data_IF_795292958291
#
_entry.id   IF_795292958291
#
_cell.length_a   1.000
_cell.length_b   1.000
_cell.length_c   1.000
_cell.angle_alpha   90.00
_cell.angle_beta   90.00
_cell.angle_gamma   90.00
#
_symmetry.space_group_name_H-M   'P 1'
#
loop_
_entity.id
_entity.type
_entity.pdbx_description
1 polymer ?
#
# COMPACT_ATOMS: atom_id res chain seq x y z
N UNK A 1 -24.95 1.84 35.92
CA UNK A 1 -24.11 2.33 35.03
C UNK A 1 -22.23 2.34 34.97
N UNK A 2 -22.48 2.27 36.53
CA UNK A 2 -20.92 2.18 36.83
C UNK A 2 -20.10 0.97 36.13
N UNK A 3 -20.78 -0.26 36.72
CA UNK A 3 -20.33 -1.62 36.02
C UNK A 3 -19.89 -1.66 34.38
N UNK A 4 -20.77 -1.15 33.61
CA UNK A 4 -20.70 -0.92 32.28
C UNK A 4 -19.43 0.02 32.10
N UNK A 5 -18.57 1.05 32.70
CA UNK A 5 -18.00 1.41 32.73
C UNK A 5 -16.44 1.63 33.48
N UNK A 6 -16.42 0.57 34.05
CA UNK A 6 -15.40 -0.16 34.35
C UNK A 6 -15.09 -1.59 34.04
N UNK A 7 -16.01 -1.70 32.75
CA UNK A 7 -15.67 -3.06 31.76
C UNK A 7 -15.16 -2.61 30.83
N UNK A 8 -15.71 -1.61 30.33
CA UNK A 8 -15.47 -0.61 29.16
C UNK A 8 -13.64 0.01 29.12
N UNK A 9 -13.52 0.44 30.20
CA UNK A 9 -12.16 1.08 31.03
C UNK A 9 -10.73 -0.10 30.24
N UNK A 10 -10.78 -1.72 31.06
CA UNK A 10 -10.62 -2.74 31.02
C UNK A 10 -10.42 -3.20 29.55
N UNK A 11 -11.35 -3.03 28.77
CA UNK A 11 -11.90 -3.14 27.45
C UNK A 11 -10.66 -2.28 26.42
N UNK A 12 -10.58 -1.08 26.84
CA UNK A 12 -10.36 0.03 25.89
C UNK A 12 -8.63 -0.48 25.24
N UNK A 13 -7.85 -1.12 26.44
CA UNK A 13 -6.60 -1.71 26.16
C UNK A 13 -6.74 -2.47 25.14
N UNK A 14 -7.83 -3.50 25.24
CA UNK A 14 -7.39 -4.63 24.65
C UNK A 14 -8.05 -4.72 23.03
N UNK A 15 -9.38 -3.29 23.00
CA UNK A 15 -9.81 -2.86 21.66
C UNK A 15 -8.74 -2.13 21.13
N UNK A 16 -8.12 -1.79 22.14
CA UNK A 16 -6.70 -0.94 20.59
C UNK A 16 -5.24 -1.78 19.91
N UNK A 17 -5.19 -2.73 21.00
CA UNK A 17 -4.47 -4.06 20.57
C UNK A 17 -5.22 -4.68 19.66
N UNK A 18 -6.19 -5.68 19.66
CA UNK A 18 -6.58 -5.99 18.33
C UNK A 18 -7.50 -5.51 17.18
N UNK A 19 -7.34 -4.40 17.36
CA UNK A 19 -7.76 -3.14 16.45
C UNK A 19 -5.73 -3.01 15.59
N UNK A 20 -5.01 -2.79 16.47
CA UNK A 20 -4.01 -2.84 15.76
C UNK A 20 -3.00 -4.29 15.25
N UNK A 21 -3.76 -5.37 15.92
CA UNK A 21 -3.50 -6.70 14.98
C UNK A 21 -4.31 -6.56 13.82
N UNK A 22 -5.55 -6.03 13.83
CA UNK A 22 -5.86 -6.09 12.44
C UNK A 22 -5.34 -5.33 11.16
N UNK A 23 -4.96 -4.11 11.71
CA UNK A 23 -4.14 -2.90 10.87
C UNK A 23 -3.21 -3.93 10.52
N UNK A 24 -2.46 -4.51 11.19
CA UNK A 24 -1.11 -5.12 10.81
C UNK A 24 -1.46 -6.16 9.73
N UNK A 25 -2.50 -6.77 9.62
CA UNK A 25 -2.68 -8.07 9.05
C UNK A 25 -3.47 -7.47 7.26
N UNK A 26 -3.99 -5.95 7.51
CA UNK A 26 -4.29 -5.41 6.24
C UNK A 26 -3.08 -5.28 5.64
N UNK A 27 -2.26 -4.79 6.38
CA UNK A 27 -1.03 -3.83 5.67
C UNK A 27 -0.05 -5.40 5.35
N UNK A 28 -0.16 -6.67 5.58
CA UNK A 28 0.48 -7.89 5.20
C UNK A 28 -0.44 -8.07 3.77
N UNK A 29 -1.69 -7.76 3.65
CA UNK A 29 -1.99 -8.11 2.97
C UNK A 29 -2.36 -7.18 1.33
N UNK A 30 -2.17 -6.02 2.08
CA UNK A 30 -1.47 -4.85 0.83
C UNK A 30 -0.64 -5.02 0.34
N UNK A 31 0.30 -5.66 0.95
CA UNK A 31 1.96 -5.90 0.48
C UNK A 31 1.97 -7.28 -0.11
N UNK A 32 1.34 -8.47 0.44
CA UNK A 32 1.28 -8.91 -0.64
C UNK A 32 0.72 -8.82 -1.84
N UNK A 33 -0.88 -7.90 -1.91
CA UNK A 33 -1.58 -7.34 -2.89
C UNK A 33 0.15 -6.79 -4.03
N UNK A 34 0.61 -5.72 -3.77
CA UNK A 34 0.99 -4.71 -4.38
C UNK A 34 2.10 -5.73 -4.59
N UNK A 35 2.93 -6.33 -4.66
CA UNK A 35 3.70 -7.63 -4.79
C UNK A 35 3.31 -8.79 -6.02
N UNK A 36 2.17 -8.79 -5.92
CA UNK A 36 1.34 -9.76 -6.66
C UNK A 36 0.63 -8.67 -8.11
N UNK A 37 0.60 -7.33 -8.11
CA UNK A 37 0.28 -6.36 -9.09
C UNK A 37 1.86 -6.32 -9.33
N UNK A 38 2.84 -6.12 -9.12
CA UNK A 38 4.09 -5.91 -9.51
C UNK A 38 4.07 -6.69 -10.30
N UNK A 39 4.62 -8.15 -10.05
CA UNK A 39 4.48 -9.71 -10.72
C UNK A 39 4.15 -10.06 -12.25
N UNK A 40 2.67 -9.36 -11.99
CA UNK A 40 1.68 -8.80 -13.31
C UNK A 40 2.45 -8.31 -14.07
N UNK A 41 2.30 -7.02 -13.55
CA UNK A 41 2.78 -5.67 -14.77
C UNK A 41 4.25 -6.09 -15.03
N UNK A 42 5.18 -6.47 -15.07
CA UNK A 42 6.63 -7.73 -15.16
C UNK A 42 6.36 -9.00 -16.29
N UNK A 43 5.51 -9.57 -15.40
CA UNK A 43 4.92 -10.55 -16.56
C UNK A 43 4.34 -10.23 -18.04
N UNK A 44 3.69 -8.78 -17.99
CA UNK A 44 2.87 -8.37 -19.10
C UNK A 44 4.12 -7.91 -20.10
N UNK A 45 5.38 -7.17 -19.32
CA UNK A 45 5.84 -6.16 -20.27
C UNK A 45 7.11 -7.58 -20.50
N UNK A 46 7.09 -8.49 -19.88
CA UNK A 46 7.63 -9.95 -20.70
C UNK A 46 7.51 -10.46 -22.01
N UNK A 47 6.43 -11.04 -22.01
CA UNK A 47 5.49 -11.08 -22.97
C UNK A 47 5.59 -10.47 -24.12
N UNK A 48 5.41 -8.73 -23.92
CA UNK A 48 4.99 -7.87 -24.90
C UNK A 48 6.85 -8.03 -25.51
N UNK A 49 7.67 -7.88 -24.84
CA UNK A 49 9.94 -7.77 -25.10
C UNK A 49 10.10 -9.01 -25.58
N UNK A 50 9.25 -10.36 -25.35
CA UNK A 50 10.00 -11.35 -25.97
C UNK A 50 10.60 -12.05 -26.91
N UNK A 51 9.82 -11.40 -27.83
CA UNK A 51 10.13 -11.03 -29.59
C UNK A 51 11.00 -10.24 -30.11
N UNK A 52 11.72 -8.98 -29.15
CA UNK A 52 12.72 -8.48 -29.40
C UNK A 52 14.13 -9.25 -29.70
N UNK A 53 15.31 -8.71 -30.70
CA UNK A 53 16.25 -9.75 -30.79
C UNK A 53 17.28 -9.30 -29.97
N UNK A 54 17.07 -7.58 -29.42
CA UNK A 54 18.05 -7.24 -28.49
C UNK A 54 17.26 -7.41 -26.99
N UNK A 55 17.40 -8.53 -26.49
CA UNK A 55 16.55 -8.78 -25.00
C UNK A 55 17.68 -8.33 -24.04
N UNK A 56 17.45 -7.10 -23.51
CA UNK A 56 18.47 -7.40 -21.49
C UNK A 56 17.87 -8.82 -20.93
N UNK A 57 18.95 -9.39 -21.09
CA UNK A 57 19.06 -11.35 -20.50
C UNK A 57 19.07 -10.90 -19.06
N UNK A 58 17.59 -10.02 -17.95
CA UNK A 58 17.95 -10.08 -16.93
C UNK A 58 17.19 -11.25 -16.39
N UNK A 59 18.35 -11.74 -15.16
CA UNK A 59 18.33 -12.71 -14.17
C UNK A 59 16.74 -12.70 -13.50
N UNK A 60 16.23 -13.88 -13.54
CA UNK A 60 14.86 -13.97 -13.21
C UNK A 60 14.28 -13.61 -11.25
N UNK A 61 15.30 -13.94 -11.03
CA UNK A 61 15.52 -13.64 -9.59
C UNK A 61 15.75 -11.91 -9.28
N UNK A 62 16.46 -10.97 -10.03
CA UNK A 62 16.48 -9.49 -9.62
C UNK A 62 15.07 -8.90 -9.56
N UNK A 63 15.28 -7.74 -9.27
CA UNK A 63 14.40 -7.04 -8.09
C UNK A 63 13.27 -6.47 -9.56
N UNK A 64 12.20 -6.47 -9.09
CA UNK A 64 10.66 -6.35 -9.88
C UNK A 64 10.82 -4.61 -11.02
N UNK A 65 11.03 -4.48 -10.16
CA UNK A 65 11.19 -2.83 -10.71
C UNK A 65 12.71 -2.58 -11.47
N UNK A 66 13.51 -3.25 -11.10
CA UNK A 66 14.98 -3.20 -12.34
C UNK A 66 14.72 -3.97 -13.61
N UNK A 67 13.91 -5.03 -13.52
CA UNK A 67 13.45 -5.51 -15.06
C UNK A 67 12.29 -5.08 -15.58
N UNK A 68 11.24 -4.21 -15.32
CA UNK A 68 10.20 -3.32 -15.37
C UNK A 68 11.41 -2.20 -16.11
N UNK A 69 12.07 -1.70 -15.62
CA UNK A 69 12.92 -0.28 -16.01
C UNK A 69 13.42 -0.78 -17.50
N UNK A 70 14.57 -2.02 -17.46
CA UNK A 70 15.33 -2.83 -18.47
C UNK A 70 14.07 -3.01 -19.51
N UNK A 71 13.07 -3.39 -19.16
CA UNK A 71 11.92 -4.11 -20.51
C UNK A 71 11.68 -2.31 -20.99
N UNK A 72 11.33 -1.24 -20.42
CA UNK A 72 11.05 0.47 -21.10
C UNK A 72 12.35 0.77 -21.87
N UNK A 73 13.74 0.15 -20.98
CA UNK A 73 14.47 1.01 -21.90
C UNK A 73 15.03 -0.07 -23.21
N UNK A 74 14.34 -1.42 -23.27
CA UNK A 74 14.35 -2.22 -25.03
C UNK A 74 12.93 -1.74 -25.91
N UNK A 75 12.01 -1.07 -25.36
CA UNK A 75 10.97 -0.78 -26.14
C UNK A 75 11.76 0.77 -26.64
N UNK A 76 12.32 1.76 -25.84
CA UNK A 76 12.64 2.79 -26.37
C UNK A 76 13.82 3.18 -27.38
N UNK A 77 14.51 1.90 -27.15
CA UNK A 77 15.26 1.84 -27.79
C UNK A 77 14.81 0.86 -29.14
N UNK A 78 14.15 0.47 -29.17
CA UNK A 78 13.39 -0.51 -30.78
C UNK A 78 12.49 0.74 -31.54
N UNK A 79 11.96 1.72 -30.65
CA UNK A 79 11.08 2.89 -30.67
C UNK A 79 12.14 3.62 -31.87
N UNK A 80 13.32 4.12 -31.49
CA UNK A 80 14.11 5.38 -32.13
C UNK A 80 14.24 4.91 -33.47
N UNK A 81 14.24 5.70 -34.57
CA UNK A 81 14.45 6.30 -36.06
C UNK A 81 15.61 5.53 -36.65
N UNK A 82 16.23 5.54 -35.86
CA UNK A 82 17.38 4.66 -36.53
C UNK A 82 17.23 2.74 -35.84
N UNK A 83 16.12 2.28 -35.50
CA UNK A 83 16.76 0.94 -34.88
C UNK A 83 15.88 0.52 -36.05
N UNK A 84 16.03 -0.88 -36.27
CA UNK A 84 15.90 -1.77 -37.20
C UNK A 84 14.17 -1.97 -37.83
N UNK A 85 13.64 -1.54 -38.50
CA UNK A 85 12.44 -2.01 -38.96
C UNK A 85 11.57 -2.82 -38.71
N UNK A 86 12.46 -4.33 -38.91
CA UNK A 86 11.61 -5.60 -38.47
C UNK A 86 11.31 -5.72 -37.41
N UNK A 87 11.89 -5.00 -36.20
CA UNK A 87 11.73 -4.84 -34.27
C UNK A 87 10.68 -4.21 -34.49
N UNK A 88 10.69 -3.15 -35.26
CA UNK A 88 9.58 -1.94 -34.90
C UNK A 88 7.96 -2.42 -35.79
N UNK A 89 8.23 -3.20 -36.68
CA UNK A 89 7.05 -4.20 -37.38
C UNK A 89 6.37 -5.19 -35.85
N UNK A 90 7.24 -6.33 -35.75
CA UNK A 90 6.84 -6.80 -34.69
C UNK A 90 6.89 -5.80 -33.11
N UNK A 91 6.59 -5.47 -33.15
CA UNK A 91 6.11 -4.04 -31.80
C UNK A 91 5.02 -3.51 -32.15
N UNK A 92 4.85 -3.20 -33.12
CA UNK A 92 3.27 -2.70 -34.26
C UNK A 92 2.34 -3.20 -33.70
N UNK A 93 2.45 -4.71 -34.33
CA UNK A 93 1.41 -6.06 -34.03
C UNK A 93 1.36 -6.51 -32.73
N UNK A 94 1.93 -6.31 -31.61
CA UNK A 94 2.26 -6.56 -29.98
C UNK A 94 1.05 -5.37 -29.63
N UNK A 95 1.51 -4.40 -29.79
CA UNK A 95 0.53 -3.27 -29.33
C UNK A 95 -1.00 -3.09 -28.98
N UNK A 96 -0.97 -4.04 -29.92
CA UNK A 96 -3.02 -4.62 -29.87
C UNK A 96 -3.31 -5.75 -28.58
N UNK A 97 -2.42 -6.40 -28.11
CA UNK A 97 -1.91 -7.30 -27.02
C UNK A 97 -2.06 -6.81 -25.81
N UNK A 98 -1.31 -5.22 -25.25
CA UNK A 98 -1.19 -4.75 -24.51
C UNK A 98 -2.40 -3.77 -23.97
N UNK A 99 -2.99 -3.08 -25.48
CA UNK A 99 -4.27 -2.33 -25.02
C UNK A 99 -5.76 -3.11 -24.99
N UNK A 100 -5.44 -5.00 -25.13
CA UNK A 100 -6.20 -5.58 -24.56
C UNK A 100 -6.25 -5.89 -22.44
N UNK A 101 -5.30 -6.10 -22.27
CA UNK A 101 -4.69 -6.31 -20.95
C UNK A 101 -4.89 -4.67 -19.91
N UNK A 102 -5.69 -3.81 -20.83
CA UNK A 102 -5.34 -2.22 -20.11
C UNK A 102 -6.13 -2.70 -18.81
N UNK A 103 -7.35 -3.04 -18.50
CA UNK A 103 -7.93 -3.42 -17.60
C UNK A 103 -6.71 -3.50 -15.97
N UNK A 104 -5.71 -3.57 -16.20
CA UNK A 104 -4.65 -4.21 -14.99
C UNK A 104 -4.01 -2.90 -14.71
N UNK A 105 -4.48 -1.72 -15.00
CA UNK A 105 -3.90 -0.19 -14.76
C UNK A 105 -4.66 0.58 -13.85
N UNK A 106 -5.65 0.95 -13.60
CA UNK A 106 -6.95 1.42 -12.82
C UNK A 106 -6.78 0.80 -11.48
N UNK A 107 -5.73 1.40 -10.23
CA UNK A 107 -5.46 0.80 -8.98
C UNK A 107 -5.72 1.62 -8.20
N UNK A 108 -7.02 1.97 -8.41
CA UNK A 108 -7.31 3.35 -7.86
C UNK A 108 -8.07 2.62 -6.31
N UNK A 109 -8.48 1.70 -6.20
CA UNK A 109 -8.87 0.84 -5.03
C UNK A 109 -7.71 0.59 -4.21
N UNK A 110 -6.29 0.03 -4.42
CA UNK A 110 -5.13 0.29 -3.72
C UNK A 110 -4.73 1.60 -2.86
N UNK A 111 -4.28 2.61 -3.60
CA UNK A 111 -4.37 4.15 -3.55
C UNK A 111 -5.18 4.03 -2.19
N UNK A 112 -6.65 3.82 -2.09
CA UNK A 112 -7.60 4.57 -1.48
C UNK A 112 -7.60 3.71 -0.65
N UNK A 113 -7.86 2.73 -0.45
CA UNK A 113 -7.11 1.55 0.73
C UNK A 113 -5.74 2.23 1.67
N UNK A 114 -4.97 2.10 0.90
CA UNK A 114 -3.40 2.40 1.49
C UNK A 114 -3.73 3.58 2.13
N UNK A 115 -4.23 5.37 1.65
CA UNK A 115 -4.48 6.22 2.45
C UNK A 115 -5.20 6.40 3.03
N UNK A 116 -6.57 5.46 3.57
CA UNK A 116 -7.32 5.23 4.61
C UNK A 116 -6.12 5.14 5.18
N UNK A 117 -5.23 3.83 5.51
CA UNK A 117 -5.13 3.03 6.80
C UNK A 117 -4.04 3.83 7.18
N UNK A 118 -3.13 4.38 6.28
CA UNK A 118 -2.43 5.64 6.81
C UNK A 118 -2.67 6.94 7.70
N UNK A 119 -3.91 7.50 7.35
CA UNK A 119 -4.45 8.11 8.56
C UNK A 119 -5.30 7.59 9.92
N UNK A 120 -5.62 6.36 9.33
CA UNK A 120 -6.38 5.77 10.60
C UNK A 120 -5.42 5.25 11.39
N UNK A 121 -3.59 5.41 11.25
CA UNK A 121 -2.46 5.62 12.28
C UNK A 121 -2.75 6.83 13.11
N UNK A 122 -3.46 7.61 12.90
CA UNK A 122 -3.56 8.85 13.87
C UNK A 122 -4.40 8.78 14.72
N UNK A 123 -5.35 7.99 15.02
CA UNK A 123 -6.23 7.30 15.63
C UNK A 123 -6.32 6.99 16.53
N UNK A 124 -5.04 6.29 16.67
CA UNK A 124 -4.73 5.21 18.13
C UNK A 124 -3.71 5.89 18.84
N UNK A 125 -3.68 7.02 19.10
CA UNK A 125 -2.92 7.85 20.09
C UNK A 125 -4.21 9.07 20.47
N UNK A 126 -5.04 8.95 20.02
CA UNK A 126 -6.56 9.80 20.36
C UNK A 126 -7.04 8.45 21.38
N UNK A 127 -6.88 7.19 20.38
CA UNK A 127 -8.11 6.39 20.80
C UNK A 127 -7.44 6.02 22.68
N UNK A 128 -5.96 5.84 22.58
CA UNK A 128 -5.33 6.19 24.00
C UNK A 128 -5.50 7.20 25.31
N UNK A 129 -5.81 8.53 24.51
CA UNK A 129 -5.98 9.30 25.40
C UNK A 129 -7.69 9.41 25.59
N UNK A 130 -8.78 8.91 24.70
CA UNK A 130 -9.79 8.23 25.19
C UNK A 130 -10.36 7.26 26.05
N UNK A 131 -9.57 6.38 26.19
CA UNK A 131 -9.57 5.39 27.12
C UNK A 131 -9.14 5.85 28.43
N UNK A 132 -8.05 6.62 28.46
CA UNK A 132 -7.72 7.16 29.77
C UNK A 132 -8.79 8.58 30.52
N UNK A 133 -9.29 8.74 29.73
CA UNK A 133 -10.43 9.76 30.21
C UNK A 133 -11.67 8.86 30.53
N UNK A 134 -11.98 7.80 29.92
CA UNK A 134 -13.38 6.83 30.21
C UNK A 134 -12.72 5.77 31.33
N UNK A 135 -11.11 5.49 31.43
CA UNK A 135 -11.07 5.13 32.96
C UNK A 135 -10.78 5.62 34.20
N UNK A 136 -10.63 7.56 34.15
CA UNK A 136 -10.69 8.27 35.24
C UNK A 136 -12.01 8.61 35.22
N UNK A 137 -12.88 8.81 34.22
CA UNK A 137 -14.03 9.17 34.49
C UNK A 137 -15.22 7.87 34.97
N UNK A 138 -14.87 6.32 34.90
CA UNK A 138 -15.31 5.66 35.34
C UNK A 138 -14.91 5.41 37.16
N UNK A 139 -13.59 5.47 37.55
CA UNK A 139 -13.06 5.57 38.81
C UNK A 139 -13.72 7.07 39.60
N UNK A 140 -13.85 7.96 39.29
CA UNK A 140 -14.37 9.39 39.91
C UNK A 140 -15.65 8.88 40.19
N UNK A 141 -16.58 7.73 39.41
CA UNK A 141 -18.31 8.17 39.74
C UNK A 141 -18.12 6.83 40.26
N UNK A 142 -17.24 5.65 40.20
CA UNK A 142 -17.40 4.47 40.93
C UNK A 142 -17.20 4.81 42.38
N UNK A 143 -16.82 5.93 42.69
CA UNK A 143 -16.12 6.62 44.51
C UNK A 143 -16.70 7.53 45.18
N UNK A 144 -18.29 7.75 44.27
CA UNK A 144 -18.94 9.46 45.00
C UNK A 144 -19.94 8.12 45.42
N UNK A 145 -19.01 7.67 46.60
CA UNK A 145 -20.32 7.27 48.14
C UNK A 145 -19.54 5.86 48.79
N UNK A 146 -18.37 6.02 48.48
CA UNK A 146 -17.83 4.65 49.16
C UNK A 146 -16.73 5.09 50.37
N UNK A 147 -16.58 4.10 51.39
CA UNK A 147 -15.37 4.40 52.51
C UNK A 147 -13.95 4.60 51.84
N UNK A 148 -13.80 5.36 52.81
CA UNK A 148 -12.44 5.91 52.17
C UNK A 148 -11.43 4.97 51.57
N UNK A 149 -11.29 3.84 52.27
CA UNK A 149 -9.98 3.23 52.08
C UNK A 149 -10.14 1.94 50.83
N UNK A 150 -11.59 1.74 50.60
CA UNK A 150 -11.75 0.85 49.71
C UNK A 150 -11.76 1.76 48.46
N UNK A 151 -12.18 2.67 48.68
CA UNK A 151 -12.38 4.04 47.44
C UNK A 151 -10.66 4.29 46.44
N UNK A 152 -9.85 3.84 47.31
CA UNK A 152 -8.34 4.41 47.41
C UNK A 152 -7.78 2.98 46.44
N UNK A 153 -7.99 2.20 46.93
CA UNK A 153 -8.15 1.05 46.01
C UNK A 153 -8.53 0.70 44.74
N UNK A 154 -9.76 1.36 44.54
CA UNK A 154 -10.53 1.35 43.15
C UNK A 154 -9.62 2.31 42.02
N UNK A 155 -9.22 3.45 42.84
CA UNK A 155 -8.93 4.56 42.09
C UNK A 155 -7.42 4.52 41.15
N UNK A 156 -6.65 3.40 42.34
CA UNK A 156 -5.29 3.12 42.13
C UNK A 156 -4.86 1.80 40.37
N UNK A 157 -6.45 1.42 40.83
CA UNK A 157 -6.44 0.14 39.65
C UNK A 157 -6.67 0.73 38.38
N UNK A 158 -7.90 2.02 38.50
CA UNK A 158 -8.42 2.62 37.14
C UNK A 158 -7.56 3.52 36.21
N UNK A 159 -6.48 4.40 37.59
CA UNK A 159 -4.84 4.82 36.89
C UNK A 159 -4.33 3.99 36.66
N UNK A 160 -4.02 2.56 36.73
CA UNK A 160 -3.53 1.31 36.25
C UNK A 160 -3.59 1.53 34.42
N UNK A 161 -5.19 1.01 34.36
CA UNK A 161 -6.00 1.02 33.27
C UNK A 161 -5.69 2.05 32.23
N UNK A 162 -5.72 3.29 33.24
CA UNK A 162 -5.48 4.30 32.15
C UNK A 162 -3.91 4.65 31.43
N UNK A 163 -2.81 3.86 32.26
CA UNK A 163 -1.49 4.11 31.77
C UNK A 163 -1.86 2.96 30.70
N UNK A 164 -2.04 2.01 30.74
CA UNK A 164 -2.01 0.77 29.90
C UNK A 164 -2.66 1.17 28.74
N UNK A 165 -4.36 1.66 28.66
CA UNK A 165 -4.56 1.88 27.58
C UNK A 165 -3.60 3.54 27.02
N UNK A 166 -3.18 4.27 27.12
CA UNK A 166 -1.99 5.12 26.60
C UNK A 166 -1.11 4.76 26.08
N UNK A 167 -0.02 4.00 26.76
CA UNK A 167 0.33 2.87 26.69
C UNK A 167 0.20 2.41 25.42
N UNK A 168 -0.82 1.37 25.49
CA UNK A 168 -0.83 0.78 24.12
C UNK A 168 -1.31 1.98 22.57
N UNK A 169 -1.85 2.96 22.81
CA UNK A 169 -2.50 3.37 21.88
C UNK A 169 -0.86 4.21 20.93
N UNK A 170 -0.21 4.55 21.94
CA UNK A 170 1.21 5.15 21.41
C UNK A 170 2.36 4.40 20.92
N UNK A 171 2.09 2.54 21.50
CA UNK A 171 3.17 2.11 21.00
C UNK A 171 2.32 1.28 19.82
N UNK A 172 1.17 1.16 19.55
CA UNK A 172 0.38 0.65 18.25
C UNK A 172 0.58 1.97 17.29
N UNK A 173 1.03 3.06 17.31
CA UNK A 173 0.42 4.26 16.40
C UNK A 173 2.36 4.49 15.65
N UNK A 174 3.33 4.02 16.75
CA UNK A 174 4.78 4.04 16.78
C UNK A 174 5.19 2.67 15.84
N UNK A 175 4.59 1.41 16.07
CA UNK A 175 4.83 0.58 15.58
C UNK A 175 3.88 0.42 13.69
N UNK A 176 2.92 1.07 13.99
CA UNK A 176 2.39 1.09 12.56
C UNK A 176 2.95 2.13 11.55
N UNK A 177 3.31 3.47 12.41
CA UNK A 177 3.84 4.37 11.81
C UNK A 177 5.51 3.39 10.74
N UNK A 178 6.11 3.06 11.65
CA UNK A 178 7.58 2.43 11.27
C UNK A 178 7.08 1.27 10.24
N UNK A 179 6.23 0.34 10.04
CA UNK A 179 5.02 -0.78 9.09
C UNK A 179 5.06 0.44 8.09
N UNK A 180 4.14 0.97 7.92
CA UNK A 180 3.77 1.67 6.95
C UNK A 180 4.79 2.43 6.41
N UNK A 181 6.15 3.09 7.05
CA UNK A 181 7.41 3.74 6.39
C UNK A 181 8.58 2.54 5.61
N UNK A 182 8.37 1.23 6.00
CA UNK A 182 8.75 0.25 5.37
C UNK A 182 7.70 -0.02 4.16
N UNK A 183 6.67 0.12 4.14
CA UNK A 183 5.60 -0.57 2.54
C UNK A 183 5.62 0.73 2.29
N UNK A 184 5.69 2.37 2.06
CA UNK A 184 5.48 3.19 1.61
C UNK A 184 6.51 3.43 0.42
N UNK A 185 8.25 2.89 0.88
CA UNK A 185 8.86 2.91 -0.02
C UNK A 185 8.81 2.02 -1.39
N UNK A 186 7.69 0.45 -0.88
CA UNK A 186 7.37 -0.80 -2.07
C UNK A 186 6.15 -0.04 -3.16
N UNK A 187 5.56 0.94 -2.55
CA UNK A 187 4.16 1.18 -3.06
C UNK A 187 4.68 2.38 -3.88
N UNK A 188 5.19 3.33 -3.73
CA UNK A 188 5.69 4.45 -4.39
C UNK A 188 6.57 3.79 -5.44
N UNK A 189 7.57 2.69 -5.66
CA UNK A 189 8.08 2.51 -6.44
C UNK A 189 6.82 1.54 -7.29
N UNK A 190 5.75 0.85 -7.15
CA UNK A 190 4.90 0.30 -8.09
C UNK A 190 3.82 1.86 -8.71
N UNK A 191 3.80 2.73 -7.80
CA UNK A 191 3.22 3.87 -8.67
C UNK A 191 4.16 4.46 -9.49
N UNK A 192 5.50 4.49 -9.38
CA UNK A 192 5.80 5.28 -10.36
C UNK A 192 6.63 4.07 -11.53
N UNK A 193 6.54 2.84 -11.28
CA UNK A 193 6.49 1.74 -12.71
C UNK A 193 4.80 2.00 -13.42
N UNK A 194 4.03 1.79 -12.53
CA UNK A 194 2.76 2.15 -13.45
C UNK A 194 2.94 3.41 -14.61
N UNK A 195 3.01 4.47 -13.60
CA UNK A 195 3.05 6.23 -14.67
C UNK A 195 4.20 5.48 -15.46
N UNK A 196 5.47 5.28 -15.25
CA UNK A 196 6.16 5.10 -15.81
C UNK A 196 5.91 4.17 -17.70
N UNK A 197 5.48 3.00 -17.36
CA UNK A 197 5.07 2.16 -17.96
C UNK A 197 3.71 2.76 -19.41
N UNK A 198 2.75 3.40 -18.61
CA UNK A 198 1.53 3.87 -19.05
C UNK A 198 2.05 4.89 -20.03
N UNK A 199 3.03 5.92 -19.53
CA UNK A 199 3.45 6.83 -20.51
C UNK A 199 4.26 6.49 -21.77
N UNK A 200 5.16 5.18 -21.60
CA UNK A 200 6.13 4.90 -22.69
C UNK A 200 5.03 3.75 -23.79
N UNK A 201 4.43 3.31 -22.93
CA UNK A 201 3.21 2.91 -24.02
C UNK A 201 2.73 3.68 -24.88
N UNK A 202 2.01 4.70 -24.19
CA UNK A 202 1.46 5.20 -25.18
C UNK A 202 2.18 6.20 -25.96
N UNK A 203 3.23 6.48 -25.88
CA UNK A 203 4.23 7.11 -26.53
C UNK A 203 4.85 5.99 -27.93
N UNK A 204 5.10 4.94 -27.44
CA UNK A 204 5.20 3.62 -28.24
C UNK A 204 4.17 3.60 -29.11
N UNK A 205 3.18 3.64 -29.13
CA UNK A 205 1.96 3.49 -29.68
C UNK A 205 1.71 4.97 -30.23
N UNK A 206 1.61 6.17 -30.20
CA UNK A 206 1.80 7.50 -30.64
C UNK A 206 3.22 7.32 -32.01
N UNK A 207 4.50 7.07 -32.18
CA UNK A 207 5.65 6.69 -32.78
C UNK A 207 4.91 6.12 -33.81
N UNK A 208 4.29 4.42 -33.06
CA UNK A 208 3.94 3.38 -34.36
C UNK A 208 2.90 3.82 -35.24
N UNK A 209 2.09 4.38 -34.73
CA UNK A 209 0.79 5.00 -35.82
C UNK A 209 1.44 6.23 -36.59
N UNK A 210 2.24 6.76 -35.99
CA UNK A 210 2.82 8.05 -36.80
C UNK A 210 3.89 7.32 -38.19
N UNK A 211 4.75 6.22 -37.60
CA UNK A 211 5.28 5.18 -38.57
C UNK A 211 4.72 4.71 -39.41
N UNK A 212 3.00 3.99 -39.27
CA UNK A 212 2.42 3.07 -39.90
C UNK A 212 1.50 3.98 -40.95
N UNK A 213 1.26 5.69 -40.81
CA UNK A 213 0.67 6.09 -41.24
C UNK A 213 1.17 7.17 -42.43
N UNK A 214 2.57 6.53 -42.61
CA UNK A 214 3.25 6.57 -43.64
C UNK A 214 3.49 6.04 -44.84
N UNK A 215 2.89 4.94 -45.03
CA UNK A 215 2.56 4.11 -46.25
C UNK A 215 1.26 3.99 -46.96
N UNK A 216 0.63 5.64 -47.43
CA UNK A 216 0.21 6.00 -48.71
C UNK A 216 -0.01 4.83 -49.47
N UNK A 217 -1.15 3.99 -49.99
CA UNK A 217 -1.56 2.99 -51.05
C UNK A 217 -0.88 3.51 -52.25
N UNK A 218 -0.20 3.39 -52.98
CA UNK A 218 -0.14 3.97 -54.58
C UNK A 218 -1.23 2.90 -55.43
#
# INVERSE_FOLDING_TARGET
MSQYLSQLSGLSTMVITLACGAHLFFFLVLWVWSRRDLRGIASSLDDFTRGLKHRSLLDSTGHLSDQIEAFLADVNETLDPKANPADRKALSERVHILDEKRRYLDSHFFETCYNICRTMIEAYPLAGVLGTILAMGAALQANAGTETTNAISSIVSHFGDAIWSTFAGLAAAILLMFVNSVLEMSFLGLVENRQHVRDTVVRAKRELVLAGGGETPA
#
